data_IF_311346167998
#
_entry.id   IF_311346167998
#
_cell.length_a   1.000
_cell.length_b   1.000
_cell.length_c   1.000
_cell.angle_alpha   90.00
_cell.angle_beta   90.00
_cell.angle_gamma   90.00
#
_symmetry.space_group_name_H-M   'P 1'
#
loop_
_entity.id
_entity.type
_entity.pdbx_description
1 polymer ?
#
# COMPACT_ATOMS: atom_id res chain seq x y z
N UNK A 1 -5.47 44.45 16.23
CA UNK A 1 -5.12 42.67 15.93
C UNK A 1 -6.38 41.93 15.43
N UNK A 2 -6.73 42.08 14.40
CA UNK A 2 -7.71 41.55 13.87
C UNK A 2 -8.13 40.24 14.11
N UNK A 3 -9.60 39.90 14.88
CA UNK A 3 -9.88 38.92 15.13
C UNK A 3 -10.30 37.55 13.96
N UNK A 4 -9.80 37.53 13.30
CA UNK A 4 -9.70 36.49 12.13
C UNK A 4 -10.47 35.37 12.88
N UNK A 5 -11.46 35.02 12.71
CA UNK A 5 -11.95 33.49 13.40
C UNK A 5 -11.12 31.89 13.20
N UNK A 6 -10.64 31.34 14.11
CA UNK A 6 -10.25 30.26 13.40
C UNK A 6 -11.10 28.93 12.54
N UNK A 7 -12.25 29.51 12.01
CA UNK A 7 -13.11 28.92 11.19
C UNK A 7 -12.53 29.39 10.11
N UNK A 8 -12.08 30.91 9.83
CA UNK A 8 -11.62 31.52 8.42
C UNK A 8 -10.40 30.66 8.11
N UNK A 9 -9.20 30.35 8.82
CA UNK A 9 -8.07 30.31 8.75
C UNK A 9 -8.49 28.82 8.57
N UNK A 10 -9.07 27.91 8.92
CA UNK A 10 -9.04 26.28 8.19
C UNK A 10 -9.56 26.91 6.81
N UNK A 11 -10.30 27.75 6.43
CA UNK A 11 -11.04 27.18 4.92
C UNK A 11 -9.92 27.94 4.22
N UNK A 12 -9.37 29.18 4.48
CA UNK A 12 -8.22 29.87 3.80
C UNK A 12 -7.44 28.73 3.20
N UNK A 13 -7.12 28.26 4.06
CA UNK A 13 -6.05 26.75 4.10
C UNK A 13 -6.25 25.84 2.55
N UNK A 14 -7.44 25.33 2.94
CA UNK A 14 -8.65 24.60 1.98
C UNK A 14 -8.91 25.05 0.93
N UNK A 15 -8.90 26.35 0.34
CA UNK A 15 -9.13 27.28 -0.45
C UNK A 15 -7.84 27.25 -1.50
N UNK A 16 -6.37 27.34 -0.89
CA UNK A 16 -5.40 27.14 -1.36
C UNK A 16 -5.00 26.04 -1.45
N UNK A 17 -5.35 25.44 -1.16
CA UNK A 17 -5.09 23.77 -1.47
C UNK A 17 -5.48 23.97 -2.63
N UNK A 18 -7.00 23.74 -3.11
CA UNK A 18 -8.18 23.56 -4.23
C UNK A 18 -7.44 24.41 -5.39
N UNK A 19 -6.13 25.32 -4.97
CA UNK A 19 -5.31 26.12 -6.04
C UNK A 19 -4.36 25.30 -6.49
N UNK A 20 -3.77 24.36 -5.69
CA UNK A 20 -2.50 24.36 -5.85
C UNK A 20 -2.43 22.89 -6.03
N UNK A 21 -3.05 21.87 -5.42
CA UNK A 21 -3.07 20.38 -5.11
C UNK A 21 -4.06 19.60 -5.98
N UNK A 22 -3.72 18.72 -6.56
CA UNK A 22 -5.08 18.26 -8.24
C UNK A 22 -6.12 17.45 -6.68
N UNK A 23 -7.47 18.09 -7.03
CA UNK A 23 -8.40 17.99 -6.43
C UNK A 23 -8.02 18.49 -4.99
N UNK A 24 -7.64 19.41 -4.47
CA UNK A 24 -7.26 19.97 -3.66
C UNK A 24 -7.09 18.80 -2.10
N UNK A 25 -6.08 17.97 -2.13
CA UNK A 25 -5.91 17.10 -1.45
C UNK A 25 -4.53 16.04 -1.76
N UNK A 26 -3.70 16.16 -0.17
CA UNK A 26 -2.52 15.08 -0.93
C UNK A 26 -2.59 13.64 -1.14
N UNK A 27 -3.89 13.25 -0.72
CA UNK A 27 -4.49 11.43 -1.19
C UNK A 27 -6.01 11.86 -1.79
N UNK A 28 -6.05 10.72 -2.45
CA UNK A 28 -7.05 10.09 -2.93
C UNK A 28 -8.79 10.47 -2.39
N UNK A 29 -8.77 11.27 -1.02
CA UNK A 29 -9.97 12.11 -0.21
C UNK A 29 -10.42 12.90 -0.18
N UNK A 30 -10.99 13.40 0.01
CA UNK A 30 -11.37 14.72 0.22
C UNK A 30 -11.45 15.30 1.46
N UNK A 31 -10.23 16.54 1.76
CA UNK A 31 -9.84 16.72 2.89
C UNK A 31 -10.61 17.68 3.64
N UNK A 32 -11.44 17.41 4.53
CA UNK A 32 -12.48 18.51 4.76
C UNK A 32 -11.80 19.55 6.03
N UNK A 33 -10.95 18.72 6.52
CA UNK A 33 -9.74 19.34 7.63
C UNK A 33 -8.55 19.25 7.90
N UNK A 34 -7.71 20.49 8.08
CA UNK A 34 -6.42 20.56 8.24
C UNK A 34 -5.92 20.06 9.34
N UNK A 35 -4.89 19.26 9.11
CA UNK A 35 -4.41 18.86 10.57
C UNK A 35 -3.21 19.02 10.82
N UNK A 36 -2.90 20.46 11.81
CA UNK A 36 -1.55 20.46 12.36
C UNK A 36 -1.00 19.98 13.02
N UNK A 37 -1.49 19.47 14.31
CA UNK A 37 -0.55 18.05 14.77
C UNK A 37 -0.98 17.09 15.33
N UNK A 38 -0.43 15.75 15.89
CA UNK A 38 -0.83 14.88 16.56
C UNK A 38 -0.24 13.79 17.51
N UNK A 39 -0.39 12.98 18.19
CA UNK A 39 0.05 12.78 19.75
C UNK A 39 -0.88 11.57 19.79
N UNK A 40 -0.05 10.53 19.67
CA UNK A 40 -0.78 9.13 20.39
C UNK A 40 -2.03 8.60 18.75
N UNK A 41 -3.30 8.52 19.26
CA UNK A 41 -4.01 8.01 18.53
C UNK A 41 -4.63 9.62 18.13
N UNK A 42 -4.33 10.44 18.64
CA UNK A 42 -4.92 11.99 18.21
C UNK A 42 -4.55 12.66 17.69
N UNK A 43 -5.39 13.55 16.75
CA UNK A 43 -4.78 15.13 15.91
C UNK A 43 -5.67 16.14 16.20
N UNK A 44 -5.25 17.21 16.08
CA UNK A 44 -5.57 18.47 16.38
C UNK A 44 -5.91 19.20 15.17
N UNK A 45 -6.50 19.87 14.71
CA UNK A 45 -7.00 20.82 13.54
C UNK A 45 -6.20 22.46 13.71
N UNK A 46 -6.30 22.78 12.81
CA UNK A 46 -5.97 24.57 12.86
C UNK A 46 -6.21 25.08 13.87
N UNK A 47 -7.56 25.28 13.85
CA UNK A 47 -8.34 25.71 14.87
C UNK A 47 -8.36 25.01 16.09
N UNK A 48 -7.40 23.74 16.63
CA UNK A 48 -7.28 23.85 17.87
C UNK A 48 -8.29 22.22 18.54
N UNK A 49 -9.39 21.97 17.46
CA UNK A 49 -10.36 21.33 17.74
C UNK A 49 -9.42 19.55 17.55
N UNK A 50 -9.88 18.97 18.91
CA UNK A 50 -9.35 17.68 18.95
C UNK A 50 -10.61 16.54 17.85
N UNK A 51 -9.39 15.48 17.61
CA UNK A 51 -10.44 14.46 16.80
C UNK A 51 -9.32 13.04 17.02
N UNK A 52 -10.18 12.13 17.51
CA UNK A 52 -9.37 10.71 17.29
C UNK A 52 -9.36 10.34 16.18
N UNK A 53 -7.90 9.63 15.85
CA UNK A 53 -6.99 9.06 14.74
C UNK A 53 -7.43 8.21 14.48
N UNK A 54 -8.24 7.04 13.70
CA UNK A 54 -8.49 5.48 13.63
C UNK A 54 -7.81 5.56 11.95
N UNK A 55 -7.31 6.78 11.05
CA UNK A 55 -6.57 6.47 9.88
C UNK A 55 -5.02 5.86 10.57
N UNK A 56 -4.56 6.80 11.31
CA UNK A 56 -3.05 6.55 11.58
C UNK A 56 -2.04 6.59 10.62
N UNK A 57 -2.14 7.43 9.31
CA UNK A 57 -1.82 7.68 8.43
C UNK A 57 -1.89 6.36 6.86
N UNK A 58 -3.31 5.96 7.29
CA UNK A 58 -2.97 4.70 6.37
C UNK A 58 -2.71 3.68 6.69
N UNK A 59 -2.07 3.17 8.28
CA UNK A 59 -1.81 2.15 8.78
C UNK A 59 -0.65 2.15 9.19
N UNK A 60 0.34 3.08 8.65
CA UNK A 60 1.69 3.21 9.25
C UNK A 60 2.28 3.44 10.39
N UNK A 61 1.24 4.40 11.28
CA UNK A 61 1.47 4.62 12.42
C UNK A 61 1.32 3.84 13.52
N UNK A 62 1.88 2.90 13.90
CA UNK A 62 0.96 1.77 14.69
C UNK A 62 1.61 2.13 16.31
N UNK A 63 2.65 3.01 16.39
CA UNK A 63 2.90 3.69 17.79
C UNK A 63 1.94 4.64 17.86
N UNK A 64 1.50 5.19 16.79
CA UNK A 64 0.89 6.03 16.89
C UNK A 64 1.91 7.40 16.46
N UNK A 65 1.11 9.11 16.60
CA UNK A 65 1.62 10.13 16.57
C UNK A 65 2.76 10.55 17.34
N UNK A 66 4.15 10.88 17.14
CA UNK A 66 4.85 11.68 18.14
C UNK A 66 5.19 11.04 19.05
N UNK A 67 5.53 9.66 19.03
CA UNK A 67 6.13 8.62 20.01
C UNK A 67 7.45 9.18 20.55
N UNK A 68 7.45 9.34 21.51
CA UNK A 68 8.73 9.83 22.31
C UNK A 68 10.44 8.93 21.95
N UNK A 69 10.28 7.89 21.88
CA UNK A 69 11.11 7.59 21.39
C UNK A 69 11.77 7.44 20.23
N UNK A 70 10.36 7.30 19.57
CA UNK A 70 11.00 6.81 17.94
C UNK A 70 11.00 8.73 17.43
N UNK A 71 10.54 9.47 18.06
CA UNK A 71 10.76 11.32 17.57
C UNK A 71 12.52 11.92 18.02
N UNK A 72 12.75 11.30 19.91
CA UNK A 72 13.96 11.17 20.03
C UNK A 72 15.19 10.86 18.78
N UNK A 73 14.86 9.38 18.86
CA UNK A 73 15.37 8.80 17.80
C UNK A 73 15.61 9.36 16.12
N UNK A 74 14.61 9.68 15.31
CA UNK A 74 14.68 10.51 14.32
C UNK A 74 15.40 11.59 14.56
N UNK A 75 15.21 13.20 15.56
CA UNK A 75 16.05 13.76 15.69
C UNK A 75 17.75 13.56 15.62
N UNK A 76 17.96 13.14 16.50
CA UNK A 76 19.43 12.26 16.70
C UNK A 76 20.22 11.90 15.61
N UNK A 77 18.99 11.54 14.56
CA UNK A 77 19.69 10.64 13.54
C UNK A 77 19.71 12.08 12.24
N UNK A 78 18.42 12.79 11.88
CA UNK A 78 18.69 13.93 11.34
C UNK A 78 19.74 15.35 11.50
N UNK A 79 19.97 15.25 12.70
CA UNK A 79 21.54 15.76 12.86
C UNK A 79 22.49 15.65 11.89
N UNK A 80 22.67 14.69 12.30
CA UNK A 80 23.75 13.70 11.52
C UNK A 80 23.82 13.23 9.94
N UNK A 81 22.33 13.90 9.38
CA UNK A 81 22.03 13.32 7.93
C UNK A 81 21.20 12.27 7.96
N UNK A 82 20.31 12.36 6.95
CA UNK A 82 19.65 11.19 6.78
C UNK A 82 19.65 10.50 4.96
N UNK A 83 19.98 11.03 4.18
CA UNK A 83 20.34 10.74 2.26
C UNK A 83 21.65 10.55 2.42
N UNK A 84 22.06 9.03 2.45
CA UNK A 84 23.61 9.08 1.92
C UNK A 84 23.41 7.85 0.13
N UNK A 85 24.28 7.72 -0.34
CA UNK A 85 24.63 7.20 -1.79
C UNK A 85 25.51 5.83 -1.17
N UNK A 86 24.91 5.58 -0.22
CA UNK A 86 25.80 4.42 0.55
C UNK A 86 25.22 3.73 1.90
N UNK A 87 25.54 2.25 2.15
CA UNK A 87 25.29 1.67 2.58
C UNK A 87 24.99 2.43 4.14
N UNK A 88 24.21 2.14 5.04
CA UNK A 88 24.34 2.87 6.88
C UNK A 88 23.73 1.67 7.90
N UNK A 89 24.50 2.08 8.65
CA UNK A 89 24.48 1.11 10.20
C UNK A 89 23.30 0.96 10.32
N UNK A 90 22.01 1.37 10.55
CA UNK A 90 20.69 1.89 11.04
C UNK A 90 19.53 0.92 10.08
N UNK A 91 19.94 0.82 9.14
CA UNK A 91 19.06 0.27 7.67
C UNK A 91 19.99 -1.57 7.57
N UNK A 92 20.98 -1.58 7.74
CA UNK A 92 21.64 -3.16 8.06
C UNK A 92 20.86 -3.25 9.24
N UNK A 93 20.61 -2.88 10.13
CA UNK A 93 20.48 -3.74 11.47
C UNK A 93 18.65 -3.74 11.21
N UNK A 94 18.23 -2.62 10.72
CA UNK A 94 16.42 -2.65 10.56
C UNK A 94 16.34 -4.40 9.32
N UNK A 95 17.21 -4.43 8.38
CA UNK A 95 17.46 -5.35 7.41
C UNK A 95 17.21 -6.37 8.11
N UNK A 96 18.46 -6.70 9.26
CA UNK A 96 18.56 -8.02 9.69
C UNK A 96 17.25 -8.26 10.84
N UNK A 97 17.20 -7.21 11.51
CA UNK A 97 15.87 -7.41 12.92
C UNK A 97 14.77 -7.98 11.36
N UNK A 98 14.45 -7.40 10.57
CA UNK A 98 13.08 -7.62 9.59
C UNK A 98 13.54 -9.76 8.95
N UNK A 99 14.65 -9.99 8.70
CA UNK A 99 14.73 -11.07 8.33
C UNK A 99 14.61 -11.71 9.67
N UNK A 100 15.13 -11.80 10.66
CA UNK A 100 14.64 -12.17 11.65
C UNK A 100 13.57 -12.94 12.25
N UNK A 101 12.53 -11.74 12.27
CA UNK A 101 11.06 -11.79 12.19
C UNK A 101 10.30 -12.54 11.14
N UNK A 102 10.47 -12.63 10.32
CA UNK A 102 9.99 -13.17 8.82
C UNK A 102 10.60 -14.14 8.37
N UNK A 103 9.64 -15.30 8.34
CA UNK A 103 10.36 -16.38 8.22
C UNK A 103 10.90 -16.98 6.90
N UNK A 104 10.09 -16.06 6.00
CA UNK A 104 10.55 -16.55 4.50
C UNK A 104 11.62 -15.39 3.95
N UNK A 105 11.98 -14.35 4.93
CA UNK A 105 13.11 -13.40 4.56
C UNK A 105 14.59 -13.56 4.52
N UNK A 106 15.12 -14.21 3.34
CA UNK A 106 16.73 -14.38 3.80
C UNK A 106 17.46 -12.72 3.04
N UNK A 107 17.09 -11.96 2.67
CA UNK A 107 17.31 -10.85 2.12
C UNK A 107 15.87 -9.92 2.13
N UNK A 108 16.35 -8.39 2.45
CA UNK A 108 15.56 -7.00 2.31
C UNK A 108 16.09 -6.25 1.25
N UNK A 109 15.30 -5.74 0.61
CA UNK A 109 15.58 -4.89 -0.51
C UNK A 109 14.40 -3.40 0.24
N UNK A 110 14.52 -1.98 0.72
CA UNK A 110 13.93 -1.10 0.98
C UNK A 110 13.93 -0.03 -0.37
N UNK A 111 12.63 0.00 -0.15
CA UNK A 111 11.95 1.58 -0.92
C UNK A 111 11.08 2.30 -0.35
N UNK A 112 10.89 3.33 -1.35
CA UNK A 112 10.12 4.57 -0.76
C UNK A 112 8.30 4.68 -0.30
N UNK A 113 8.01 3.68 -0.85
CA UNK A 113 6.40 3.34 -0.93
C UNK A 113 5.75 1.53 -1.14
N UNK A 114 4.91 1.48 -0.46
CA UNK A 114 4.52 0.24 -0.70
C UNK A 114 3.53 -0.03 -2.51
N UNK A 115 3.79 1.36 -3.39
CA UNK A 115 3.52 0.78 -4.65
C UNK A 115 4.90 0.09 -5.29
N UNK A 116 5.60 1.09 -5.17
CA UNK A 116 7.82 0.54 -5.47
C UNK A 116 7.38 -0.79 -5.27
N UNK A 117 7.04 -1.23 -3.66
CA UNK A 117 8.04 -2.72 -3.57
C UNK A 117 6.85 -3.86 -4.30
N UNK A 118 5.57 -3.43 -4.31
CA UNK A 118 4.81 -4.21 -4.92
C UNK A 118 5.19 -4.26 -6.54
N UNK A 119 5.34 -3.11 -7.24
CA UNK A 119 6.19 -3.09 -8.65
C UNK A 119 7.53 -3.65 -8.72
N UNK A 120 8.49 -3.85 -7.43
CA UNK A 120 9.44 -4.33 -7.53
C UNK A 120 9.08 -6.15 -7.60
N UNK A 121 8.36 -6.53 -6.53
CA UNK A 121 8.03 -7.96 -6.32
C UNK A 121 7.33 -8.26 -7.86
N UNK A 122 6.60 -8.06 -8.35
CA UNK A 122 6.12 -8.32 -9.84
C UNK A 122 7.35 -8.31 -10.62
N UNK A 123 8.38 -7.71 -10.98
CA UNK A 123 8.91 -7.30 -11.43
C UNK A 123 10.04 -8.69 -11.44
N UNK A 124 10.24 -8.42 -10.08
CA UNK A 124 10.97 -10.21 -9.36
C UNK A 124 10.73 -11.26 -9.67
N UNK A 125 9.35 -11.35 -9.62
CA UNK A 125 8.22 -13.18 -9.81
C UNK A 125 8.42 -12.98 -11.60
N UNK A 126 8.43 -11.78 -12.31
CA UNK A 126 8.43 -12.01 -13.76
C UNK A 126 9.68 -12.65 -14.14
N UNK A 127 10.66 -11.78 -13.37
CA UNK A 127 12.51 -12.33 -14.02
C UNK A 127 12.65 -13.83 -13.55
N UNK A 128 12.17 -13.97 -12.39
CA UNK A 128 12.63 -15.58 -12.03
C UNK A 128 11.47 -16.64 -12.56
N UNK A 129 10.38 -16.34 -13.47
CA UNK A 129 9.74 -17.40 -13.80
C UNK A 129 10.12 -17.14 -15.19
N UNK A 130 10.32 -16.06 -15.26
CA UNK A 130 10.17 -15.85 -17.23
C UNK A 130 8.65 -16.13 -17.55
N UNK A 131 7.62 -15.38 -17.18
CA UNK A 131 6.38 -15.23 -17.80
C UNK A 131 5.65 -13.60 -17.20
N UNK A 132 4.68 -13.47 -17.84
CA UNK A 132 4.67 -12.09 -17.58
C UNK A 132 2.87 -11.47 -16.98
N UNK A 133 2.40 -12.66 -16.58
CA UNK A 133 1.04 -12.27 -16.40
C UNK A 133 1.18 -12.66 -14.39
N UNK A 134 0.03 -11.26 -13.85
CA UNK A 134 -0.13 -11.67 -12.75
C UNK A 134 -1.44 -11.86 -11.56
N UNK A 135 -1.43 -12.75 -10.85
CA UNK A 135 -3.11 -13.06 -10.37
C UNK A 135 -2.94 -11.90 -9.29
N UNK A 136 -4.27 -11.14 -8.96
CA UNK A 136 -4.76 -10.19 -7.88
C UNK A 136 -6.14 -10.68 -7.58
N UNK A 137 -6.65 -10.22 -6.24
CA UNK A 137 -8.04 -10.26 -5.71
C UNK A 137 -8.39 -9.14 -6.22
N UNK A 138 -9.83 -9.07 -6.51
CA UNK A 138 -10.69 -8.31 -6.83
C UNK A 138 -10.60 -7.16 -5.69
N UNK A 139 -10.60 -5.51 -5.46
CA UNK A 139 -10.50 -4.76 -4.01
C UNK A 139 -9.29 -5.07 -3.06
N UNK A 140 -8.40 -6.07 -3.95
CA UNK A 140 -6.80 -5.69 -3.13
C UNK A 140 -6.48 -4.36 -4.04
N UNK A 141 -5.61 -3.83 -2.42
CA UNK A 141 -4.85 -2.71 -2.79
C UNK A 141 -3.55 -2.51 -2.60
N UNK A 142 -2.97 -3.05 -3.99
CA UNK A 142 -1.05 -3.08 -4.22
C UNK A 142 -0.73 -1.52 -4.55
N UNK A 143 -0.84 -0.26 -3.85
CA UNK A 143 -0.72 0.60 -4.34
C UNK A 143 -0.96 1.64 -5.24
N UNK A 144 -0.43 2.34 -6.27
CA UNK A 144 -0.64 3.34 -7.58
C UNK A 144 -0.29 2.96 -8.96
N UNK A 145 0.61 1.69 -9.20
CA UNK A 145 1.27 1.54 -10.12
C UNK A 145 0.45 0.91 -10.98
N UNK A 146 0.05 0.92 -12.39
CA UNK A 146 -0.82 0.72 -13.79
C UNK A 146 -1.27 -0.71 -13.10
N UNK A 147 -0.09 -1.51 -12.76
CA UNK A 147 -0.51 -2.89 -13.30
C UNK A 147 -1.43 -3.24 -11.51
N UNK A 148 -1.29 -1.94 -10.80
CA UNK A 148 -1.93 -2.09 -8.77
C UNK A 148 -3.56 -1.67 -9.00
N UNK A 149 -3.75 -0.57 -10.22
CA UNK A 149 -4.71 0.18 -10.25
C UNK A 149 -5.52 -0.51 -10.82
N UNK A 150 -5.99 -2.35 -11.37
CA UNK A 150 -7.19 -3.12 -11.86
C UNK A 150 -7.75 -3.62 -10.92
N UNK A 151 -8.71 -3.41 -10.84
CA UNK A 151 -10.26 -3.71 -10.72
C UNK A 151 -9.77 -4.07 -8.48
N UNK A 152 -9.76 -2.48 -8.50
CA UNK A 152 -9.73 -2.26 -6.99
C UNK A 152 -10.92 -1.89 -6.28
N UNK A 153 -11.87 -0.65 -7.04
CA UNK A 153 -12.74 -0.60 -6.75
C UNK A 153 -13.45 0.21 -8.22
N UNK A 154 -13.61 -0.88 -9.22
CA UNK A 154 -14.05 -0.63 -10.81
C UNK A 154 -16.00 -0.27 -10.27
N UNK A 155 -16.20 0.91 -10.94
CA UNK A 155 -17.40 1.24 -10.86
C UNK A 155 -18.59 0.27 -11.64
N UNK A 156 -17.57 -0.42 -12.47
CA UNK A 156 -18.81 -1.67 -13.30
C UNK A 156 -17.81 -2.63 -13.07
N UNK A 157 -18.14 -3.71 -12.42
CA UNK A 157 -17.16 -5.14 -12.04
C UNK A 157 -17.27 -6.05 -13.82
N UNK A 158 -16.13 -6.65 -14.01
CA UNK A 158 -15.57 -7.11 -14.95
C UNK A 158 -16.05 -8.39 -14.54
N UNK A 159 -16.25 -9.39 -16.01
CA UNK A 159 -16.23 -10.72 -15.90
C UNK A 159 -15.09 -11.09 -15.45
N UNK A 160 -14.79 -12.10 -14.44
CA UNK A 160 -13.79 -12.78 -13.74
C UNK A 160 -13.15 -13.80 -15.42
N UNK A 161 -11.60 -13.77 -15.84
CA UNK A 161 -10.31 -13.45 -14.70
C UNK A 161 -10.21 -11.85 -15.62
N UNK A 162 -11.16 -11.31 -16.08
CA UNK A 162 -10.11 -10.18 -16.70
C UNK A 162 -10.48 -8.70 -15.42
N UNK A 163 -9.51 -8.05 -15.81
CA UNK A 163 -8.94 -6.76 -15.39
C UNK A 163 -9.52 -5.36 -15.69
N UNK A 164 -10.17 -4.78 -14.46
CA UNK A 164 -10.73 -3.48 -15.03
C UNK A 164 -9.90 -2.47 -14.72
N UNK A 165 -9.43 -1.23 -15.33
CA UNK A 165 -8.63 -0.53 -15.16
C UNK A 165 -9.52 0.70 -13.70
N UNK A 166 -8.75 0.96 -12.59
CA UNK A 166 -9.99 1.97 -12.16
C UNK A 166 -8.79 3.30 -12.35
N UNK A 167 -8.29 3.74 -13.14
CA UNK A 167 -7.97 4.83 -13.41
C UNK A 167 -7.86 5.56 -15.16
N UNK A 168 -8.73 6.59 -15.55
CA UNK A 168 -7.33 6.79 -16.90
C UNK A 168 -6.27 6.84 -17.35
N UNK A 169 -5.66 6.13 -18.42
CA UNK A 169 -4.33 6.56 -18.61
C UNK A 169 -3.62 5.21 -18.54
N UNK A 170 -4.18 4.31 -17.78
CA UNK A 170 -3.86 3.08 -17.76
C UNK A 170 -3.91 2.26 -19.36
N UNK A 171 -2.37 1.84 -19.70
CA UNK A 171 -2.24 1.44 -21.30
C UNK A 171 -3.17 -0.62 -21.36
N UNK A 172 -4.23 -0.35 -22.61
CA UNK A 172 -4.43 -1.97 -22.90
C UNK A 172 -3.84 -3.05 -22.43
N UNK A 173 -2.17 -2.39 -22.98
CA UNK A 173 -1.76 -3.82 -22.85
C UNK A 173 -1.00 -4.32 -20.93
N UNK A 174 -1.13 -3.58 -20.30
CA UNK A 174 -1.36 -3.76 -18.77
C UNK A 174 -2.40 -4.44 -18.02
N UNK A 175 -3.31 -4.17 -19.00
CA UNK A 175 -4.79 -5.15 -18.43
C UNK A 175 -3.94 -6.52 -18.51
N UNK A 176 -3.89 -6.76 -19.64
CA UNK A 176 -4.07 -8.23 -20.52
C UNK A 176 -2.70 -8.61 -19.92
N UNK A 177 -1.94 -8.42 -18.77
CA UNK A 177 -0.92 -9.49 -17.82
C UNK A 177 -1.61 -9.20 -16.59
N UNK A 178 -2.62 -9.11 -16.30
CA UNK A 178 -3.40 -8.94 -15.06
C UNK A 178 -4.96 -10.16 -15.02
N UNK A 179 -4.48 -11.25 -14.14
CA UNK A 179 -5.14 -11.96 -13.63
C UNK A 179 -5.60 -11.43 -12.44
N UNK A 180 -7.69 -11.25 -12.77
CA UNK A 180 -8.48 -11.08 -11.51
C UNK A 180 -9.07 -12.07 -11.06
N UNK A 181 -9.07 -12.42 -9.83
CA UNK A 181 -9.56 -13.88 -8.76
C UNK A 181 -10.58 -12.82 -7.94
N UNK A 182 -12.03 -12.99 -7.62
CA UNK A 182 -12.61 -13.15 -6.35
C UNK A 182 -11.75 -13.59 -5.26
N UNK A 183 -12.26 -12.50 -4.18
CA UNK A 183 -11.80 -12.56 -3.00
C UNK A 183 -12.53 -13.71 -2.57
N UNK A 184 -12.11 -14.56 -0.97
CA UNK A 184 -12.60 -15.78 -0.85
C UNK A 184 -13.15 -17.29 -1.43
N UNK A 185 -12.56 -16.60 -3.00
CA UNK A 185 -13.60 -17.99 -3.60
C UNK A 185 -12.03 -19.09 -3.92
N UNK A 186 -11.88 -20.36 -3.07
CA UNK A 186 -10.99 -20.95 -3.48
C UNK A 186 -11.22 -21.52 -4.99
N UNK A 187 -12.69 -22.30 -5.26
CA UNK A 187 -12.58 -22.97 -6.67
C UNK A 187 -12.39 -22.70 -7.73
N UNK A 188 -12.67 -21.11 -7.73
CA UNK A 188 -12.18 -19.70 -8.92
C UNK A 188 -10.92 -19.71 -9.08
N UNK A 189 -10.64 -19.38 -8.16
CA UNK A 189 -8.66 -19.23 -7.59
C UNK A 189 -8.20 -20.03 -8.07
N UNK A 190 -8.05 -21.68 -7.74
CA UNK A 190 -7.52 -22.78 -8.55
C UNK A 190 -7.77 -22.94 -9.43
N UNK A 191 -9.25 -22.73 -10.35
CA UNK A 191 -9.52 -22.89 -11.82
C UNK A 191 -8.32 -21.99 -12.13
N UNK A 192 -8.52 -20.92 -12.01
CA UNK A 192 -7.65 -19.64 -12.47
C UNK A 192 -5.98 -20.20 -12.54
N UNK A 193 -5.41 -20.66 -11.63
CA UNK A 193 -4.32 -20.99 -11.37
C UNK A 193 -3.92 -21.85 -12.54
N UNK A 194 -4.43 -23.17 -12.69
CA UNK A 194 -4.57 -24.27 -13.30
C UNK A 194 -4.79 -23.68 -14.90
N UNK A 195 -5.31 -22.85 -15.06
CA UNK A 195 -5.70 -22.22 -16.52
C UNK A 195 -4.06 -21.32 -17.04
N UNK A 196 -4.02 -20.93 -16.10
CA UNK A 196 -2.82 -19.61 -16.43
C UNK A 196 -1.70 -20.50 -15.86
N UNK A 197 -1.24 -21.87 -15.56
CA UNK A 197 -0.26 -21.87 -15.13
C UNK A 197 1.28 -21.61 -15.94
N UNK A 198 1.15 -21.53 -16.98
CA UNK A 198 2.17 -22.05 -17.92
C UNK A 198 2.50 -20.51 -18.16
N UNK A 199 1.70 -19.29 -17.90
CA UNK A 199 1.89 -17.71 -18.28
C UNK A 199 1.95 -16.85 -16.78
N UNK A 200 1.44 -17.74 -15.37
CA UNK A 200 1.64 -17.01 -14.25
C UNK A 200 2.93 -16.84 -13.56
N UNK A 201 3.22 -15.19 -13.72
CA UNK A 201 4.64 -15.19 -13.05
C UNK A 201 4.24 -15.17 -11.46
N UNK A 202 3.16 -14.99 -10.94
CA UNK A 202 2.89 -14.98 -9.07
C UNK A 202 1.37 -14.26 -9.30
N UNK A 203 1.33 -14.73 -7.53
CA UNK A 203 -0.32 -14.17 -7.19
C UNK A 203 -0.23 -12.80 -5.99
N UNK A 204 -0.55 -11.94 -6.15
CA UNK A 204 -0.70 -10.84 -5.03
C UNK A 204 -1.80 -10.86 -4.29
N UNK A 205 -1.56 -10.50 -2.91
CA UNK A 205 -2.95 -10.84 -2.44
C UNK A 205 -2.48 -9.95 -0.91
N UNK A 206 -3.27 -9.22 -0.62
CA UNK A 206 -3.65 -8.13 0.34
C UNK A 206 -4.22 -8.83 1.40
N UNK A 207 -3.64 -9.12 2.81
CA UNK A 207 -4.22 -9.43 4.33
C UNK A 207 -5.37 -8.18 4.63
N UNK A 208 -5.56 -6.87 4.33
CA UNK A 208 -5.85 -5.77 4.54
C UNK A 208 -7.41 -5.17 4.02
N UNK A 209 -7.47 -6.17 2.71
CA UNK A 209 -9.03 -6.01 2.05
C UNK A 209 -9.83 -7.07 2.34
N UNK A 210 -9.48 -7.87 3.78
CA UNK A 210 -10.67 -8.56 4.35
C UNK A 210 -11.84 -7.27 5.18
N UNK A 211 -12.74 -6.88 4.76
CA UNK A 211 -13.89 -6.56 5.36
C UNK A 211 -14.48 -7.75 5.96
N UNK A 212 -14.25 -8.96 5.12
CA UNK A 212 -15.09 -10.45 4.92
C UNK A 212 -14.65 -11.19 6.32
N UNK A 213 -15.00 -12.16 7.03
CA UNK A 213 -14.50 -13.35 7.43
C UNK A 213 -13.87 -14.16 6.74
N UNK A 214 -12.76 -14.52 6.55
CA UNK A 214 -12.00 -15.24 5.46
C UNK A 214 -12.79 -16.65 6.32
N UNK A 215 -12.57 -17.90 5.52
CA UNK A 215 -13.23 -18.77 5.66
C UNK A 215 -11.10 -19.76 6.33
N UNK A 216 -11.34 -20.79 6.99
CA UNK A 216 -10.33 -20.81 7.73
C UNK A 216 -9.59 -22.01 6.57
N UNK A 217 -9.85 -22.33 5.55
CA UNK A 217 -9.47 -22.59 4.43
C UNK A 217 -8.42 -22.12 3.35
N UNK A 218 -8.98 -21.09 3.60
CA UNK A 218 -8.14 -20.04 2.38
C UNK A 218 -6.83 -19.89 2.29
N UNK A 219 -6.50 -19.56 3.55
CA UNK A 219 -4.77 -19.35 3.78
C UNK A 219 -4.16 -20.86 3.59
N UNK A 220 -4.60 -22.09 3.60
CA UNK A 220 -4.39 -23.16 3.29
C UNK A 220 -3.93 -23.77 2.13
N UNK A 221 -5.02 -23.48 1.13
CA UNK A 221 -5.14 -23.68 -0.04
C UNK A 221 -4.59 -23.05 -1.19
N UNK A 222 -3.97 -21.67 -0.32
CA UNK A 222 -3.11 -20.40 -1.72
C UNK A 222 -1.37 -20.72 -1.47
N UNK A 223 -1.37 -21.68 0.06
CA UNK A 223 -0.10 -21.64 0.22
C UNK A 223 0.99 -23.47 -0.52
N UNK A 224 -0.78 -23.92 -0.86
CA UNK A 224 -0.39 -25.11 -1.40
C UNK A 224 0.24 -25.66 -2.97
N UNK A 225 0.04 -24.37 -3.55
CA UNK A 225 0.84 -24.46 -5.32
C UNK A 225 1.14 -24.00 -5.88
N UNK A 226 2.21 -23.03 -5.84
CA UNK A 226 3.02 -23.43 -7.01
C UNK A 226 4.56 -23.78 -6.45
N UNK A 227 5.37 -24.28 -7.37
CA UNK A 227 6.65 -24.44 -6.15
C UNK A 227 7.34 -23.31 -5.46
N UNK A 228 7.32 -23.95 -4.37
CA UNK A 228 8.00 -22.66 -3.37
C UNK A 228 9.08 -21.75 -3.11
N UNK A 229 8.16 -20.70 -4.56
CA UNK A 229 9.60 -19.38 -4.29
C UNK A 229 10.60 -19.45 -2.75
N UNK A 230 11.41 -20.09 -3.13
CA UNK A 230 12.62 -19.73 -2.19
C UNK A 230 13.16 -18.61 -2.60
N UNK A 231 13.11 -17.16 -1.20
CA UNK A 231 13.26 -16.73 -1.29
C UNK A 231 14.93 -16.93 -1.17
N UNK A 232 15.12 -16.64 -2.60
CA UNK A 232 17.07 -16.92 -2.57
C UNK A 232 17.16 -15.19 -2.96
#
# INVERSE_FOLDING_TARGET
MDGQSDTDIGQAIIDKASRVLPGGTFGNFAAEVVIREGKAGRVWDETGKEYIDYLLGSGPMLVGHAHPEVTEAAQAQIARGTTFFANNRLGIELAEAIVEAVPCAEQVRFVSSGTEADLYAMRAARAFTRRDKILKFEGGYHGMSDYSLMSLAPRRSGNFPMAVPDSAGIPKSVRDDMIIAPFNDTEVVASLVREHKDELAGSSSSRSSASSRRPPAFSKSCAGSPPRMACR
#
